data_IF_168616020346
#
_entry.id   IF_168616020346
#
_cell.length_a   1.000
_cell.length_b   1.000
_cell.length_c   1.000
_cell.angle_alpha   90.00
_cell.angle_beta   90.00
_cell.angle_gamma   90.00
#
_symmetry.space_group_name_H-M   'P 1'
#
loop_
_entity.id
_entity.type
_entity.pdbx_description
1 polymer ?
#
# COMPACT_ATOMS: atom_id res chain seq x y z
N UNK A 1 -14.80 -2.44 -8.34
CA UNK A 1 -13.38 -2.87 -7.71
C UNK A 1 -12.43 -3.96 -7.45
N UNK A 2 -13.25 -5.09 -7.33
CA UNK A 2 -12.78 -6.64 -8.22
C UNK A 2 -12.27 -6.54 -9.11
N UNK A 3 -12.52 -6.28 -10.32
CA UNK A 3 -12.39 -6.32 -11.50
C UNK A 3 -11.25 -5.42 -12.06
N UNK A 4 -11.58 -4.24 -11.26
CA UNK A 4 -10.05 -3.59 -11.05
C UNK A 4 -9.00 -3.53 -11.17
N UNK A 5 -8.98 -4.55 -9.38
CA UNK A 5 -7.78 -4.85 -9.58
C UNK A 5 -7.22 -6.27 -9.77
N UNK A 6 -8.45 -6.86 -10.36
CA UNK A 6 -7.70 -8.34 -11.48
C UNK A 6 -6.83 -7.55 -12.90
N UNK A 7 -7.53 -6.60 -13.16
CA UNK A 7 -6.73 -5.67 -14.05
C UNK A 7 -5.60 -5.54 -13.73
N UNK A 8 -5.51 -4.58 -12.43
CA UNK A 8 -4.05 -4.48 -12.06
C UNK A 8 -2.83 -5.79 -11.62
N UNK A 9 -3.88 -6.93 -11.46
CA UNK A 9 -2.73 -7.94 -11.48
C UNK A 9 -1.95 -8.36 -12.08
N UNK A 10 -2.67 -8.81 -13.04
CA UNK A 10 -2.64 -8.95 -14.36
C UNK A 10 -1.42 -8.27 -14.91
N UNK A 11 -1.09 -6.26 -15.03
CA UNK A 11 -0.28 -5.91 -15.47
C UNK A 11 0.52 -5.68 -14.94
N UNK A 12 0.59 -6.05 -13.34
CA UNK A 12 1.77 -6.47 -13.07
C UNK A 12 2.10 -7.94 -13.18
N UNK A 13 2.05 -8.77 -13.13
CA UNK A 13 2.24 -10.22 -13.71
C UNK A 13 2.97 -10.08 -15.63
N UNK A 14 2.56 -9.55 -16.48
CA UNK A 14 2.84 -8.67 -17.53
C UNK A 14 3.93 -7.91 -17.69
N UNK A 15 4.29 -6.82 -16.44
CA UNK A 15 5.54 -6.17 -16.18
C UNK A 15 6.31 -7.33 -15.56
N UNK A 16 6.68 -7.82 -14.84
CA UNK A 16 7.03 -8.91 -14.15
C UNK A 16 8.12 -9.89 -15.03
N UNK A 17 6.95 -10.28 -16.11
CA UNK A 17 7.85 -11.19 -17.78
C UNK A 17 8.90 -10.24 -17.98
N UNK A 18 8.18 -8.73 -18.68
CA UNK A 18 8.93 -7.93 -19.54
C UNK A 18 10.11 -7.16 -18.85
N UNK A 19 10.10 -7.16 -17.92
CA UNK A 19 11.68 -6.56 -16.70
C UNK A 19 12.36 -7.85 -16.51
N UNK A 20 12.21 -8.93 -16.99
CA UNK A 20 13.02 -9.96 -16.81
C UNK A 20 13.66 -10.47 -17.86
N UNK A 21 13.07 -10.43 -18.92
CA UNK A 21 13.36 -10.10 -20.45
C UNK A 21 15.08 -9.55 -21.17
N UNK A 22 15.59 -10.13 -21.71
CA UNK A 22 16.70 -10.08 -22.17
C UNK A 22 17.11 -8.89 -22.68
N UNK A 23 15.95 -9.04 -23.91
CA UNK A 23 15.66 -8.07 -24.64
C UNK A 23 15.04 -6.71 -23.84
N UNK A 24 14.69 -6.76 -23.20
CA UNK A 24 14.04 -5.69 -22.99
C UNK A 24 15.23 -4.79 -21.61
N UNK A 25 15.79 -5.77 -21.06
CA UNK A 25 16.99 -5.22 -20.25
C UNK A 25 17.41 -4.76 -20.88
N UNK A 26 18.15 -5.04 -22.31
CA UNK A 26 19.41 -4.34 -22.84
C UNK A 26 18.94 -3.18 -23.63
N UNK A 27 17.22 -2.70 -23.38
CA UNK A 27 16.56 -0.91 -23.85
C UNK A 27 17.16 -0.60 -22.50
N UNK A 28 17.71 -0.10 -21.90
CA UNK A 28 17.86 0.44 -20.48
C UNK A 28 16.77 1.44 -20.09
N UNK A 29 16.37 2.66 -21.09
CA UNK A 29 15.45 3.26 -21.02
C UNK A 29 13.96 2.82 -20.34
N UNK A 30 13.72 1.95 -21.70
CA UNK A 30 12.04 1.05 -21.92
C UNK A 30 11.90 0.19 -20.49
N UNK A 31 13.51 -0.27 -20.19
CA UNK A 31 13.41 -1.01 -18.57
C UNK A 31 13.20 -0.30 -17.27
N UNK A 32 14.07 0.23 -17.29
CA UNK A 32 13.85 1.69 -16.19
C UNK A 32 12.06 2.08 -16.16
N UNK A 33 11.44 3.05 -17.03
CA UNK A 33 9.67 2.95 -17.52
C UNK A 33 9.11 1.74 -16.72
N UNK A 34 9.76 0.36 -16.74
CA UNK A 34 8.63 -0.70 -17.06
C UNK A 34 8.67 -1.03 -15.60
N UNK A 35 9.88 -0.77 -14.91
CA UNK A 35 10.68 -1.34 -13.56
C UNK A 35 9.95 -0.64 -12.61
N UNK A 36 9.83 0.81 -13.22
CA UNK A 36 8.98 1.95 -11.88
C UNK A 36 7.43 1.39 -12.26
N UNK A 37 7.17 1.46 -13.75
CA UNK A 37 5.54 0.96 -13.02
C UNK A 37 5.48 -0.27 -12.23
N UNK A 38 5.98 -1.50 -12.29
CA UNK A 38 6.53 -2.50 -11.86
C UNK A 38 6.17 -1.96 -9.84
N UNK A 39 7.13 -1.40 -10.29
CA UNK A 39 7.32 -1.19 -8.58
C UNK A 39 6.04 -0.16 -7.72
N UNK A 40 5.86 0.80 -8.65
CA UNK A 40 4.20 1.38 -8.49
C UNK A 40 3.14 0.44 -8.54
N UNK A 41 3.05 -0.73 -8.71
CA UNK A 41 2.36 -1.26 -8.38
C UNK A 41 2.29 -2.61 -7.35
N UNK A 42 3.11 -2.78 -6.97
CA UNK A 42 3.63 -3.68 -5.76
C UNK A 42 2.62 -3.84 -5.01
N UNK A 43 2.39 -2.73 -3.88
CA UNK A 43 1.88 -2.70 -2.72
C UNK A 43 0.18 -2.96 -2.99
N UNK A 44 -0.12 -2.67 -4.24
CA UNK A 44 -1.39 -2.87 -4.22
C UNK A 44 -1.92 -4.44 -4.55
N UNK A 45 -1.28 -4.91 -5.46
CA UNK A 45 -1.18 -6.18 -5.63
C UNK A 45 -0.92 -7.02 -4.82
N UNK A 46 0.05 -6.76 -3.79
CA UNK A 46 0.17 -7.50 -2.43
C UNK A 46 -0.87 -7.68 -1.77
N UNK A 47 -1.53 -6.16 -1.29
CA UNK A 47 -2.39 -6.27 -0.39
C UNK A 47 -3.71 -7.15 -1.24
N UNK A 48 -3.71 -6.82 -2.41
CA UNK A 48 -4.85 -7.71 -3.16
C UNK A 48 -4.86 -9.11 -2.82
N UNK A 49 -3.49 -9.66 -3.11
CA UNK A 49 -3.12 -11.58 -2.77
C UNK A 49 -3.45 -11.36 -2.19
N UNK A 50 -3.28 -10.60 -0.33
CA UNK A 50 -3.63 -11.12 0.70
C UNK A 50 -5.20 -11.21 1.06
N UNK A 51 -5.64 -10.20 0.52
CA UNK A 51 -7.31 -10.41 0.42
C UNK A 51 -8.17 -11.36 -0.29
N UNK A 52 -7.54 -11.59 -1.08
CA UNK A 52 -7.89 -12.90 -2.02
C UNK A 52 -7.60 -14.11 -1.22
N UNK A 53 -6.36 -14.08 -0.52
CA UNK A 53 -6.65 -15.15 0.70
C UNK A 53 -7.19 -15.51 1.54
N UNK A 54 -7.41 -14.10 2.42
CA UNK A 54 -8.20 -13.98 3.25
C UNK A 54 -10.06 -14.84 2.95
N UNK A 55 -10.28 -13.96 2.17
CA UNK A 55 -11.58 -15.14 1.16
C UNK A 55 -11.72 -16.32 1.42
N UNK A 56 -10.50 -16.60 0.46
CA UNK A 56 -10.64 -18.51 0.45
C UNK A 56 -10.32 -19.02 2.05
N UNK A 57 -9.81 -18.40 2.48
CA UNK A 57 -9.33 -19.30 3.77
C UNK A 57 -11.01 -19.11 4.67
N UNK A 58 -12.16 -18.00 4.58
CA UNK A 58 -13.16 -18.04 4.81
C UNK A 58 -14.13 -18.93 4.62
N UNK A 59 -14.28 -18.86 3.38
CA UNK A 59 -15.07 -19.98 2.37
C UNK A 59 -14.38 -21.50 2.53
N UNK A 60 -13.34 -22.12 3.14
CA UNK A 60 -12.68 -22.79 3.15
C UNK A 60 -13.13 -22.84 4.69
N UNK A 61 -13.02 -22.58 5.90
CA UNK A 61 -13.86 -22.34 6.75
C UNK A 61 -15.24 -22.56 7.23
N UNK A 62 -16.02 -22.45 5.96
CA UNK A 62 -17.11 -22.46 6.22
C UNK A 62 -17.61 -23.57 5.84
N UNK A 63 -16.94 -23.98 5.06
CA UNK A 63 -17.07 -25.60 4.38
C UNK A 63 -16.74 -26.39 5.56
N UNK A 64 -15.50 -26.04 6.50
CA UNK A 64 -14.88 -27.12 7.35
C UNK A 64 -16.15 -27.09 8.62
N UNK A 65 -16.76 -26.04 8.21
CA UNK A 65 -18.09 -25.67 10.01
C UNK A 65 -19.31 -26.85 9.54
N UNK A 66 -19.66 -26.71 8.27
CA UNK A 66 -20.65 -27.53 7.86
C UNK A 66 -20.24 -29.06 8.20
N UNK A 67 -18.86 -29.37 8.06
CA UNK A 67 -18.45 -30.94 8.51
C UNK A 67 -18.46 -31.17 9.95
N UNK A 68 -18.25 -29.86 10.82
CA UNK A 68 -17.94 -29.81 11.93
C UNK A 68 -19.30 -30.05 13.01
N UNK A 69 -20.41 -29.96 12.31
CA UNK A 69 -22.06 -29.90 13.01
C UNK A 69 -21.72 -31.32 13.76
N UNK A 70 -22.25 -31.14 15.01
CA UNK A 70 -22.12 -31.96 16.17
C UNK A 70 -21.03 -31.81 17.28
N UNK A 71 -20.01 -31.30 17.06
CA UNK A 71 -18.97 -30.94 17.55
C UNK A 71 -18.67 -29.13 18.26
N UNK A 72 -19.20 -28.86 19.27
CA UNK A 72 -19.15 -27.86 19.85
C UNK A 72 -18.11 -26.94 19.65
N UNK A 73 -17.16 -28.04 20.50
CA UNK A 73 -15.70 -27.24 20.24
C UNK A 73 -14.71 -26.82 19.02
N UNK A 74 -15.14 -27.70 18.01
CA UNK A 74 -14.37 -27.21 16.83
C UNK A 74 -15.59 -26.34 16.33
N UNK A 75 -16.70 -26.21 16.79
CA UNK A 75 -17.27 -24.98 15.34
C UNK A 75 -17.02 -23.78 16.43
N UNK A 76 -16.91 -23.72 17.54
CA UNK A 76 -16.72 -22.38 18.10
C UNK A 76 -15.05 -21.68 17.81
N UNK A 77 -14.58 -23.02 17.24
CA UNK A 77 -12.85 -22.41 17.31
C UNK A 77 -12.64 -21.78 15.54
N UNK A 78 -13.78 -22.47 14.98
CA UNK A 78 -13.76 -22.14 13.14
C UNK A 78 -14.75 -20.93 12.93
N UNK A 79 -15.39 -20.47 13.88
CA UNK A 79 -16.37 -19.39 14.18
C UNK A 79 -15.49 -18.46 14.02
N UNK A 80 -14.38 -18.19 15.26
CA UNK A 80 -13.75 -17.45 15.86
C UNK A 80 -12.43 -17.20 14.84
N UNK A 81 -12.18 -17.72 14.09
CA UNK A 81 -11.14 -18.25 13.15
C UNK A 81 -11.61 -17.03 12.35
N UNK A 82 -12.79 -17.52 11.25
CA UNK A 82 -13.84 -16.69 10.62
C UNK A 82 -14.16 -15.00 10.63
N UNK A 83 -14.05 -15.13 12.30
CA UNK A 83 -14.48 -13.59 12.70
C UNK A 83 -13.22 -12.62 12.52
N UNK A 84 -12.11 -13.37 13.16
CA UNK A 84 -10.40 -12.74 13.17
C UNK A 84 -10.06 -12.54 11.54
N UNK A 85 -10.65 -13.30 10.46
CA UNK A 85 -10.08 -13.11 9.06
C UNK A 85 -11.20 -12.20 8.29
N UNK A 86 -12.38 -12.59 8.76
CA UNK A 86 -13.75 -11.44 8.45
C UNK A 86 -13.38 -9.81 8.26
N UNK A 87 -12.56 -9.44 10.25
CA UNK A 87 -11.87 -8.42 10.27
C UNK A 87 -10.59 -8.21 8.85
N UNK A 88 -10.04 -8.71 9.54
CA UNK A 88 -8.66 -9.08 8.47
C UNK A 88 -9.03 -8.31 6.74
N UNK A 89 -9.97 -9.12 6.40
CA UNK A 89 -10.29 -8.65 5.12
C UNK A 89 -11.09 -7.51 5.17
N UNK A 90 -11.95 -6.96 5.89
CA UNK A 90 -12.42 -5.32 6.06
C UNK A 90 -11.07 -4.62 6.04
N UNK A 91 -10.26 -4.79 6.76
CA UNK A 91 -9.40 -3.89 6.62
C UNK A 91 -8.54 -3.63 5.55
N UNK A 92 -8.30 -5.34 4.94
CA UNK A 92 -7.38 -5.27 3.54
C UNK A 92 -8.17 -4.58 2.13
N UNK A 93 -9.66 -4.49 2.41
CA UNK A 93 -10.82 -3.68 1.99
C UNK A 93 -10.56 -2.08 1.59
N UNK A 94 -10.63 -1.56 2.71
CA UNK A 94 -10.22 -0.26 3.03
C UNK A 94 -9.17 0.28 2.77
N UNK A 95 -7.85 -0.50 3.16
CA UNK A 95 -6.68 0.05 2.58
C UNK A 95 -6.88 -0.45 0.67
N UNK A 96 -7.30 -1.02 0.30
CA UNK A 96 -7.56 -1.42 -1.19
C UNK A 96 -8.14 -0.22 -1.87
N UNK A 97 -9.05 0.43 -0.97
CA UNK A 97 -9.77 2.13 -1.48
C UNK A 97 -8.95 3.09 -1.67
N UNK A 98 -8.05 3.08 -0.10
CA UNK A 98 -6.96 3.98 -0.43
C UNK A 98 -6.18 4.00 -1.44
N UNK A 99 -5.34 2.88 -1.61
CA UNK A 99 -4.77 2.22 -2.79
C UNK A 99 -5.30 2.63 -4.15
N UNK A 100 -6.23 2.48 -4.96
CA UNK A 100 -6.84 2.89 -5.80
C UNK A 100 -7.18 4.30 -5.93
N UNK A 101 -7.10 4.94 -4.89
CA UNK A 101 -7.33 6.84 -5.53
C UNK A 101 -5.89 7.11 -5.78
N UNK A 102 -6.51 8.01 -6.88
CA UNK A 102 -5.22 8.61 -7.58
C UNK A 102 -4.22 8.92 -6.86
N UNK A 103 -3.13 8.91 -7.58
CA UNK A 103 -1.89 9.77 -6.85
C UNK A 103 -1.93 11.14 -7.40
N UNK A 104 -1.71 11.88 -6.47
CA UNK A 104 -1.47 13.10 -7.21
C UNK A 104 0.10 13.15 -7.44
N UNK A 105 0.35 13.74 -8.95
CA UNK A 105 1.65 13.78 -9.39
C UNK A 105 2.67 14.54 -9.13
N UNK A 106 2.46 15.26 -7.74
CA UNK A 106 3.22 16.41 -7.05
C UNK A 106 3.75 15.16 -5.75
N UNK A 107 3.27 14.34 -5.38
CA UNK A 107 3.46 13.77 -4.33
C UNK A 107 5.41 12.72 -4.55
N UNK A 108 5.06 12.54 -5.75
CA UNK A 108 6.73 12.20 -6.46
C UNK A 108 7.88 13.46 -6.54
N UNK A 109 7.37 14.64 -6.63
CA UNK A 109 8.16 15.79 -6.44
C UNK A 109 9.00 16.60 -5.25
N UNK A 110 10.15 17.03 -5.11
CA UNK A 110 10.92 17.30 -4.04
C UNK A 110 10.00 18.76 -4.19
N UNK A 111 9.93 18.92 -2.99
CA UNK A 111 9.58 20.19 -2.32
C UNK A 111 10.71 21.51 -1.46
N UNK A 112 10.42 22.06 -2.11
CA UNK A 112 11.59 23.36 -1.52
C UNK A 112 10.15 24.19 -0.58
N UNK A 113 10.82 24.18 0.40
CA UNK A 113 10.21 24.63 1.94
C UNK A 113 10.72 26.21 2.36
N UNK A 114 10.55 27.11 2.46
CA UNK A 114 10.94 28.42 2.70
C UNK A 114 10.79 28.96 3.85
N UNK A 115 11.16 28.93 4.94
CA UNK A 115 10.83 29.58 6.05
C UNK A 115 11.34 31.32 6.29
N UNK A 116 10.56 32.14 6.35
CA UNK A 116 11.18 33.40 6.65
C UNK A 116 10.56 34.05 8.39
N UNK A 117 11.55 34.55 9.00
CA UNK A 117 11.34 35.78 9.80
C UNK A 117 10.67 36.97 9.56
N UNK A 118 9.10 36.80 9.36
CA UNK A 118 8.13 38.27 8.95
C UNK A 118 8.26 39.49 9.14
N UNK A 119 8.54 39.34 10.45
CA UNK A 119 8.38 40.81 11.20
C UNK A 119 9.49 41.05 11.46
N UNK A 120 10.47 40.55 11.82
CA UNK A 120 11.60 40.54 12.11
C UNK A 120 11.95 40.75 13.63
N UNK A 121 13.16 40.65 14.21
CA UNK A 121 13.20 40.76 15.82
C UNK A 121 13.63 39.31 16.13
N UNK A 122 14.36 38.90 17.14
CA UNK A 122 14.42 38.11 17.71
C UNK A 122 13.80 36.85 18.03
N UNK A 123 12.33 37.31 18.56
CA UNK A 123 11.26 36.53 18.55
C UNK A 123 10.67 35.64 16.95
N UNK A 124 10.98 36.54 16.41
CA UNK A 124 10.19 36.03 14.85
C UNK A 124 11.24 34.93 14.08
N UNK A 125 12.47 35.14 14.67
CA UNK A 125 13.55 34.05 14.13
C UNK A 125 14.05 33.04 14.77
N UNK A 126 13.20 33.04 16.21
CA UNK A 126 13.03 32.02 17.02
C UNK A 126 11.97 31.16 16.31
N UNK A 127 10.88 31.58 16.33
CA UNK A 127 9.67 31.36 15.73
C UNK A 127 10.19 30.45 14.20
N UNK A 128 10.74 31.30 13.63
CA UNK A 128 11.20 30.51 11.73
C UNK A 128 11.83 29.09 11.98
N UNK A 129 12.42 29.30 13.23
CA UNK A 129 13.61 27.77 13.39
C UNK A 129 12.84 26.92 14.36
N UNK A 130 11.54 27.40 14.95
CA UNK A 130 10.78 26.24 15.77
C UNK A 130 10.18 25.54 14.66
N UNK A 131 9.21 26.23 13.81
CA UNK A 131 9.05 26.01 12.19
C UNK A 131 9.82 25.30 11.78
N UNK A 132 10.99 25.50 11.31
CA UNK A 132 12.46 24.70 10.79
C UNK A 132 12.39 23.59 11.43
N UNK A 133 12.86 23.05 12.04
CA UNK A 133 12.66 22.39 12.73
C UNK A 133 11.70 21.15 13.28
N UNK A 134 10.53 21.81 13.30
CA UNK A 134 9.34 21.20 12.62
C UNK A 134 9.03 20.20 11.55
N UNK A 135 9.49 20.80 10.68
CA UNK A 135 9.92 20.57 9.31
C UNK A 135 10.54 19.50 8.72
N UNK A 136 11.68 19.74 9.36
CA UNK A 136 12.57 18.82 9.24
C UNK A 136 12.46 16.82 10.15
N UNK A 137 11.73 17.02 11.30
CA UNK A 137 11.09 16.07 11.73
C UNK A 137 10.15 15.53 11.19
N UNK A 138 8.91 16.25 11.04
CA UNK A 138 8.26 15.93 9.93
C UNK A 138 8.74 14.69 8.09
N UNK A 139 9.47 15.51 7.81
CA UNK A 139 10.48 14.69 6.46
C UNK A 139 11.30 13.63 7.04
N UNK A 140 11.99 13.41 8.32
CA UNK A 140 12.40 12.74 8.65
C UNK A 140 11.57 11.32 8.86
N UNK A 141 10.06 11.31 9.50
CA UNK A 141 9.54 10.12 10.32
C UNK A 141 8.75 9.96 8.62
N UNK A 142 8.66 10.68 7.52
CA UNK A 142 8.33 10.39 6.07
C UNK A 142 9.25 9.61 5.25
N UNK A 143 10.74 9.51 5.98
CA UNK A 143 11.37 8.81 5.09
C UNK A 143 11.97 10.04 4.28
N UNK A 144 11.84 11.24 3.95
CA UNK A 144 12.64 12.24 3.13
C UNK A 144 13.33 13.12 3.57
N UNK A 145 14.53 13.29 2.48
CA UNK A 145 15.81 13.88 2.95
C UNK A 145 15.31 15.46 2.99
N UNK A 146 16.15 16.10 3.88
CA UNK A 146 15.69 17.25 4.56
C UNK A 146 17.71 17.74 3.92
#
# INVERSE_FOLDING_TARGET
>A
MIEKLEAVEQKYIELTKKIADPEVIAKQEEWRKLAKEHASLEEIVNCFREYKKATKQIEENNELLKEASGDDEMEELIKSDIESLEEKRKKLEEELKILLLPKDPNDEKNVIVEIRAGTGGEEAALFAGDLFRMYNRYAEKRGWKA
#
